data_IF_116970549224
#
_entry.id   IF_116970549224
#
_cell.length_a   1.000
_cell.length_b   1.000
_cell.length_c   1.000
_cell.angle_alpha   90.00
_cell.angle_beta   90.00
_cell.angle_gamma   90.00
#
_symmetry.space_group_name_H-M   'P 1'
#
loop_
_entity.id
_entity.type
_entity.pdbx_description
1 polymer ?
#
# COMPACT_ATOMS: atom_id res chain seq x y z
N UNK A 1 11.54 -4.67 0.27
CA UNK A 1 11.16 -3.80 1.20
C UNK A 1 9.77 -4.37 1.37
N UNK A 2 9.02 -4.72 -0.13
CA UNK A 2 7.87 -4.68 0.04
C UNK A 2 7.24 -5.70 0.73
N UNK A 3 7.88 -7.55 1.14
CA UNK A 3 7.64 -8.11 1.77
C UNK A 3 7.77 -7.92 3.87
N UNK A 4 8.78 -7.34 3.58
CA UNK A 4 9.29 -6.48 5.20
C UNK A 4 8.00 -5.61 5.76
N UNK A 5 7.78 -4.76 5.14
CA UNK A 5 6.30 -3.98 5.24
C UNK A 5 5.12 -4.81 5.00
N UNK A 6 4.92 -6.12 4.35
CA UNK A 6 3.77 -6.94 4.70
C UNK A 6 3.91 -7.41 6.08
N UNK A 7 4.57 -8.06 6.33
CA UNK A 7 4.64 -8.75 7.42
C UNK A 7 4.76 -7.80 8.50
N UNK A 8 5.33 -6.58 8.70
CA UNK A 8 5.05 -5.37 9.63
C UNK A 8 3.61 -5.32 10.06
N UNK A 9 2.95 -5.11 8.82
CA UNK A 9 1.54 -4.54 8.60
C UNK A 9 0.70 -5.31 9.01
N UNK A 10 0.96 -6.99 8.62
CA UNK A 10 0.77 -7.99 9.79
C UNK A 10 0.09 -8.26 10.85
N UNK A 11 1.41 -7.85 11.39
CA UNK A 11 1.86 -7.73 12.76
C UNK A 11 1.38 -6.46 13.72
N UNK A 12 0.18 -5.32 12.65
CA UNK A 12 -0.13 -4.34 13.07
C UNK A 12 0.38 -3.47 13.69
N UNK A 13 1.42 -3.40 13.08
CA UNK A 13 2.75 -2.22 13.19
C UNK A 13 2.64 -0.80 12.43
N UNK A 14 2.95 0.19 12.93
CA UNK A 14 3.38 1.00 12.08
C UNK A 14 4.67 1.35 11.34
N UNK A 15 4.42 1.81 9.82
CA UNK A 15 5.84 1.55 9.06
C UNK A 15 6.12 2.55 8.24
N UNK A 16 6.87 3.33 8.22
CA UNK A 16 7.63 4.18 7.59
C UNK A 16 8.51 3.64 6.38
N UNK A 17 8.14 3.70 4.80
CA UNK A 17 8.95 3.30 3.74
C UNK A 17 9.67 4.42 3.33
N UNK A 18 10.86 4.27 2.71
CA UNK A 18 11.73 4.96 2.30
C UNK A 18 11.70 4.38 0.68
N UNK A 19 11.17 4.76 -0.28
CA UNK A 19 11.96 4.44 -1.81
C UNK A 19 11.49 4.79 -2.90
N UNK A 20 12.03 5.18 -3.90
CA UNK A 20 12.14 5.91 -5.08
C UNK A 20 10.54 5.13 -6.10
N UNK A 21 10.63 6.35 -6.25
CA UNK A 21 9.13 6.33 -7.44
C UNK A 21 9.26 5.05 -8.81
N UNK A 22 8.35 4.12 -8.78
CA UNK A 22 8.59 2.91 -9.58
C UNK A 22 9.21 1.29 -8.55
N UNK A 23 9.71 1.76 -7.44
CA UNK A 23 9.94 0.74 -6.64
C UNK A 23 9.02 -0.22 -5.64
N UNK A 24 7.81 -0.15 -6.64
CA UNK A 24 6.81 -1.06 -6.14
C UNK A 24 6.26 -0.64 -4.52
N UNK A 25 6.14 0.59 -4.47
CA UNK A 25 5.90 1.00 -2.73
C UNK A 25 3.95 0.96 -2.77
N UNK A 26 3.44 0.82 -4.02
CA UNK A 26 1.80 0.53 -4.48
C UNK A 26 1.86 -0.82 -4.10
N UNK A 27 2.12 -2.10 -4.73
CA UNK A 27 2.11 -3.11 -4.21
C UNK A 27 2.07 -3.69 -2.64
N UNK A 28 3.08 -2.92 -1.91
CA UNK A 28 3.21 -3.23 -0.49
C UNK A 28 2.79 -2.50 0.44
N UNK A 29 1.54 -1.88 -0.57
CA UNK A 29 0.26 -1.12 0.54
C UNK A 29 -0.72 -2.01 0.15
N UNK A 30 -0.80 -2.50 -1.35
CA UNK A 30 -2.29 -3.25 -1.64
C UNK A 30 -2.03 -4.62 -1.12
N UNK A 31 -0.71 -5.69 -0.94
CA UNK A 31 -0.67 -7.08 -0.50
C UNK A 31 -1.31 -6.91 0.93
N UNK A 32 -1.48 -5.87 1.60
CA UNK A 32 -1.94 -6.15 3.02
C UNK A 32 -3.59 -6.44 2.72
N UNK A 33 -3.71 -5.85 2.19
CA UNK A 33 -5.64 -6.17 1.76
C UNK A 33 -6.04 -7.10 1.41
N UNK A 34 -5.38 -7.74 -0.02
CA UNK A 34 -5.83 -9.10 -0.56
C UNK A 34 -5.43 -10.07 0.69
N UNK A 35 -4.80 -10.18 1.62
CA UNK A 35 -4.30 -10.98 2.63
C UNK A 35 -5.10 -11.06 3.98
N UNK A 36 -6.24 -10.05 4.29
CA UNK A 36 -7.22 -9.48 4.58
C UNK A 36 -8.06 -9.14 4.46
N UNK A 37 -9.15 -10.08 3.90
CA UNK A 37 -10.65 -9.92 3.04
C UNK A 37 -11.70 -9.09 3.43
N UNK A 38 -11.59 -9.07 4.76
CA UNK A 38 -12.83 -8.33 5.60
C UNK A 38 -12.21 -7.08 6.11
N UNK A 39 -10.87 -6.10 5.66
CA UNK A 39 -10.83 -5.35 6.08
C UNK A 39 -10.63 -4.15 4.96
N UNK A 40 -10.91 -2.44 5.42
CA UNK A 40 -10.95 -1.84 4.76
C UNK A 40 -10.07 -1.06 4.93
N UNK A 41 -9.07 -0.57 3.49
CA UNK A 41 -7.60 -0.04 3.80
C UNK A 41 -8.30 1.65 3.52
N UNK A 42 -7.54 2.94 4.01
CA UNK A 42 -7.43 4.09 3.57
C UNK A 42 -6.48 4.45 3.32
N UNK A 43 -6.27 5.22 1.91
CA UNK A 43 -5.73 5.61 1.19
C UNK A 43 -5.36 6.83 1.34
N UNK A 44 -4.43 8.19 1.30
CA UNK A 44 -4.64 9.41 1.38
C UNK A 44 -3.27 9.74 0.53
N UNK A 45 -3.79 10.44 -0.68
CA UNK A 45 -2.96 10.96 -1.60
C UNK A 45 -3.59 12.07 -2.01
N UNK A 46 -2.26 13.29 -1.85
CA UNK A 46 -2.59 14.67 -2.33
C UNK A 46 -2.63 14.87 -3.99
N UNK A 47 -2.77 13.96 -5.16
CA UNK A 47 -2.91 14.50 -6.17
C UNK A 47 -4.07 13.47 -7.12
N UNK A 48 -4.82 13.87 -7.17
CA UNK A 48 -6.31 13.41 -7.56
C UNK A 48 -6.27 12.31 -8.91
N UNK A 49 -5.46 13.06 -9.77
CA UNK A 49 -4.52 12.25 -11.04
C UNK A 49 -4.06 10.94 -10.53
N UNK A 50 -3.20 10.71 -9.51
CA UNK A 50 -3.00 9.59 -8.67
C UNK A 50 -3.60 8.97 -8.54
N UNK A 51 -4.89 9.45 -7.43
CA UNK A 51 -5.61 8.47 -6.71
C UNK A 51 -6.11 7.82 -8.17
N UNK A 52 -6.92 8.37 -9.22
CA UNK A 52 -7.37 7.71 -10.66
C UNK A 52 -6.84 6.57 -10.67
N UNK A 53 -5.49 6.86 -11.35
CA UNK A 53 -4.54 5.90 -11.74
C UNK A 53 -4.81 5.11 -10.72
N UNK A 54 -4.50 5.24 -9.21
CA UNK A 54 -4.45 3.76 -8.32
C UNK A 54 -5.99 3.22 -8.49
N UNK A 55 -6.39 4.11 -8.35
CA UNK A 55 -8.28 3.15 -8.63
C UNK A 55 -8.95 2.25 -9.91
N UNK A 56 -8.06 3.40 -10.84
CA UNK A 56 -8.22 2.14 -12.33
C UNK A 56 -7.24 0.91 -12.14
N UNK A 57 -6.42 0.56 -11.60
CA UNK A 57 -5.38 -0.22 -11.55
C UNK A 57 -5.83 -1.38 -10.48
N UNK A 58 -7.00 -1.25 -9.72
CA UNK A 58 -6.99 -2.01 -8.37
C UNK A 58 -8.25 -2.55 -9.17
#
# INVERSE_FOLDING_TARGET
>A
FQLQCLVSLLASRHVVVKAATGAGKTIAMMLSLFLSPNKMAITVTPLELLQKDHVSLM
#
